data_IF_414277279519
#
_entry.id   IF_414277279519
#
_cell.length_a   1.000
_cell.length_b   1.000
_cell.length_c   1.000
_cell.angle_alpha   90.00
_cell.angle_beta   90.00
_cell.angle_gamma   90.00
#
_symmetry.space_group_name_H-M   'P 1'
#
loop_
_entity.id
_entity.type
_entity.pdbx_description
1 polymer ?
#
# COMPACT_ATOMS: atom_id res chain seq x y z
N UNK A 1 20.57 -3.99 7.87
CA UNK A 1 20.23 -2.56 6.98
C UNK A 1 20.25 -1.70 8.23
N UNK A 2 21.17 -0.29 8.11
CA UNK A 2 20.96 0.72 8.72
C UNK A 2 20.38 1.85 7.74
N UNK A 3 19.13 2.10 7.57
CA UNK A 3 18.85 3.39 6.59
C UNK A 3 20.02 4.38 6.85
N UNK A 4 20.24 5.46 5.66
CA UNK A 4 20.34 6.62 6.51
C UNK A 4 19.24 7.60 7.35
N UNK A 5 19.58 8.16 8.02
CA UNK A 5 18.64 8.67 8.48
C UNK A 5 18.11 10.18 7.41
N UNK A 6 18.36 10.46 6.87
CA UNK A 6 17.61 11.61 5.53
C UNK A 6 16.91 10.59 4.81
N UNK A 7 17.64 9.61 3.85
CA UNK A 7 16.67 9.19 3.38
C UNK A 7 15.09 8.96 3.94
N UNK A 8 15.39 7.74 5.22
CA UNK A 8 14.27 7.48 5.68
C UNK A 8 12.95 8.57 6.15
N UNK A 9 13.63 10.15 6.45
CA UNK A 9 12.99 11.06 6.70
C UNK A 9 12.57 11.79 5.29
N UNK A 10 12.54 11.36 4.07
CA UNK A 10 12.11 11.87 2.94
C UNK A 10 11.10 10.96 2.43
N UNK A 11 11.08 9.19 2.85
CA UNK A 11 10.39 8.44 2.89
C UNK A 11 9.19 8.04 3.60
N UNK A 12 9.28 9.07 4.78
CA UNK A 12 8.20 9.48 5.77
C UNK A 12 7.32 10.67 5.22
N UNK A 13 8.02 11.75 4.63
CA UNK A 13 7.29 12.78 4.11
C UNK A 13 6.54 12.44 3.02
N UNK A 14 7.07 11.47 2.51
CA UNK A 14 6.34 10.67 0.52
C UNK A 14 5.16 10.02 1.32
N UNK A 15 5.12 9.38 2.22
CA UNK A 15 4.83 8.84 2.44
C UNK A 15 2.65 9.31 2.99
N UNK A 16 3.09 10.23 4.04
CA UNK A 16 2.60 10.71 4.65
C UNK A 16 1.56 11.78 3.47
N UNK A 17 2.49 12.72 2.57
CA UNK A 17 1.62 13.33 1.32
C UNK A 17 0.84 12.34 0.53
N UNK A 18 1.20 11.06 0.08
CA UNK A 18 0.32 10.03 -0.96
C UNK A 18 -0.82 9.52 0.27
N UNK A 19 -0.68 9.56 1.53
CA UNK A 19 -1.90 9.37 2.39
C UNK A 19 -3.00 10.69 1.30
N UNK A 20 -2.45 11.84 2.15
CA UNK A 20 -2.91 13.53 2.43
C UNK A 20 -4.08 13.68 1.43
N UNK A 21 -3.16 13.43 0.12
CA UNK A 21 -4.02 13.63 -1.28
C UNK A 21 -4.77 12.29 -1.50
N UNK A 22 -4.77 10.90 -1.20
CA UNK A 22 -5.58 10.00 -1.38
C UNK A 22 -7.01 10.50 -0.61
N UNK A 23 -6.59 10.54 0.63
CA UNK A 23 -7.57 10.48 1.74
C UNK A 23 -8.44 12.21 1.45
N UNK A 24 -8.09 13.19 0.94
CA UNK A 24 -8.96 14.14 0.86
C UNK A 24 -10.16 14.12 -0.99
N UNK A 25 -9.31 13.19 -1.48
CA UNK A 25 -10.13 12.30 -2.45
C UNK A 25 -11.41 12.11 -1.89
N UNK A 26 -11.41 11.20 -1.08
CA UNK A 26 -12.47 10.28 -0.68
C UNK A 26 -13.14 10.19 1.00
N UNK A 27 -12.79 11.66 1.23
CA UNK A 27 -13.28 12.28 3.01
C UNK A 27 -12.94 13.38 2.64
N UNK A 28 -14.10 14.11 3.18
CA UNK A 28 -14.87 15.44 3.65
C UNK A 28 -13.72 16.11 4.62
N UNK A 29 -13.51 15.06 5.61
CA UNK A 29 -12.33 15.35 6.99
C UNK A 29 -11.40 15.42 6.65
N UNK A 30 -10.69 16.17 7.56
CA UNK A 30 -9.20 15.79 8.32
C UNK A 30 -8.73 14.30 7.92
N UNK A 31 -7.62 14.21 7.62
CA UNK A 31 -6.71 12.55 7.81
C UNK A 31 -6.96 12.42 9.70
N UNK A 32 -6.42 11.51 10.17
CA UNK A 32 -6.47 11.11 11.18
C UNK A 32 -4.76 11.60 11.76
N UNK A 33 -4.62 11.75 13.36
CA UNK A 33 -3.62 12.62 13.69
C UNK A 33 -2.61 11.72 13.64
N UNK A 34 -3.39 10.46 14.09
CA UNK A 34 -2.03 9.35 14.66
C UNK A 34 -2.29 8.08 13.38
N UNK A 35 -0.65 7.70 13.15
CA UNK A 35 -0.31 7.09 12.34
C UNK A 35 -1.17 5.87 12.02
N UNK A 36 -1.12 4.88 13.13
CA UNK A 36 -2.02 3.61 13.44
C UNK A 36 -3.52 3.98 12.70
N UNK A 37 -4.09 4.97 12.62
CA UNK A 37 -5.14 5.20 12.11
C UNK A 37 -5.32 5.74 10.68
N UNK A 38 -4.17 5.84 10.02
CA UNK A 38 -3.99 6.67 8.97
C UNK A 38 -3.78 5.51 7.34
N UNK A 39 -5.50 4.80 7.75
CA UNK A 39 -5.64 3.69 7.18
C UNK A 39 -6.59 4.37 5.68
N UNK A 40 -6.37 3.82 4.47
CA UNK A 40 -7.06 3.97 3.60
C UNK A 40 -8.22 2.79 3.22
N UNK A 41 -9.56 2.92 3.46
CA UNK A 41 -10.42 1.40 3.39
C UNK A 41 -10.55 1.78 1.65
N UNK A 42 -10.12 0.53 1.05
CA UNK A 42 -10.36 0.75 -0.58
C UNK A 42 -11.81 0.04 -0.86
N UNK A 43 -12.35 -0.91 0.34
CA UNK A 43 -13.48 -1.48 0.04
C UNK A 43 -14.58 -0.77 -0.46
N UNK A 44 -15.18 0.43 0.25
CA UNK A 44 -16.72 0.98 -0.48
C UNK A 44 -16.04 1.89 -1.51
N UNK A 45 -14.96 2.06 -2.10
CA UNK A 45 -14.76 2.61 -3.10
C UNK A 45 -15.28 1.83 -4.63
N UNK A 46 -15.54 2.45 -5.95
CA UNK A 46 -15.79 1.84 -7.32
C UNK A 46 -14.19 1.64 -7.58
N UNK A 47 -13.98 1.21 -8.53
CA UNK A 47 -12.81 1.07 -9.62
C UNK A 47 -12.19 2.38 -10.07
N UNK A 48 -13.00 3.27 -10.67
CA UNK A 48 -12.55 4.43 -10.73
C UNK A 48 -12.08 5.66 -9.93
N UNK A 49 -12.36 5.45 -8.69
CA UNK A 49 -12.15 6.08 -7.66
C UNK A 49 -10.76 5.51 -7.32
N UNK A 50 -10.73 3.99 -7.22
CA UNK A 50 -8.65 3.62 -6.49
C UNK A 50 -7.93 3.59 -7.72
N UNK A 51 -8.73 4.17 -8.60
CA UNK A 51 -7.70 4.32 -10.39
C UNK A 51 -7.47 5.69 -10.07
N UNK A 52 -8.01 6.71 -9.61
CA UNK A 52 -7.57 8.08 -9.75
C UNK A 52 -6.92 8.50 -8.15
N UNK A 53 -6.59 7.08 -7.33
CA UNK A 53 -5.87 7.13 -6.41
C UNK A 53 -4.53 6.90 -6.87
N UNK A 54 -4.79 5.52 -7.75
CA UNK A 54 -3.14 5.34 -8.12
C UNK A 54 -2.67 6.32 -8.82
N UNK A 55 -3.23 6.99 -9.77
CA UNK A 55 -2.62 8.21 -10.73
C UNK A 55 -2.14 9.46 -9.56
N UNK A 56 -3.01 9.76 -8.23
CA UNK A 56 -2.09 10.40 -7.63
C UNK A 56 -0.94 9.86 -7.07
N UNK A 57 -1.08 8.64 -6.31
CA UNK A 57 0.52 7.98 -5.94
C UNK A 57 1.73 8.05 -7.27
N UNK A 58 1.24 7.92 -8.40
CA UNK A 58 2.10 7.84 -9.26
C UNK A 58 3.15 9.20 -9.76
N UNK A 59 1.78 10.38 -9.60
CA UNK A 59 2.50 11.72 -10.22
C UNK A 59 3.07 12.21 -8.45
N UNK A 60 2.83 11.84 -7.40
CA UNK A 60 3.84 11.94 -6.10
C UNK A 60 4.71 11.55 -6.44
N UNK A 61 5.25 10.13 -6.79
CA UNK A 61 6.27 9.07 -6.74
C UNK A 61 7.25 10.04 -7.89
N UNK A 62 6.58 9.99 -9.27
CA UNK A 62 7.51 11.18 -10.04
C UNK A 62 8.22 12.28 -9.61
N UNK A 63 7.16 13.24 -9.11
CA UNK A 63 7.89 14.70 -8.33
C UNK A 63 8.56 13.98 -7.90
N UNK A 64 8.87 12.95 -6.89
CA UNK A 64 10.06 12.79 -6.10
C UNK A 64 11.12 11.94 -6.91
N UNK A 65 10.98 12.06 -8.33
CA UNK A 65 11.93 10.98 -8.69
C UNK A 65 12.16 9.97 -8.83
N UNK A 66 10.94 9.33 -8.23
CA UNK A 66 11.12 7.76 -7.82
C UNK A 66 10.34 7.47 -9.46
N UNK A 67 10.73 6.39 -9.71
CA UNK A 67 10.34 5.88 -12.05
C UNK A 67 10.21 4.50 -10.96
N UNK A 68 10.63 3.94 -10.13
CA UNK A 68 10.53 2.02 -10.21
C UNK A 68 10.14 1.81 -8.94
N UNK A 69 9.39 0.75 -8.29
CA UNK A 69 9.00 0.31 -7.29
C UNK A 69 9.76 -1.45 -7.50
N UNK A 70 10.61 -1.79 -6.38
CA UNK A 70 11.31 -2.78 -6.57
C UNK A 70 10.33 -3.41 -5.01
N UNK A 71 10.04 -4.40 -5.19
CA UNK A 71 8.94 -5.19 -3.88
C UNK A 71 10.52 -5.79 -3.46
N UNK A 72 11.54 -5.30 -2.36
CA UNK A 72 12.76 -5.97 -1.92
C UNK A 72 12.40 -6.93 -0.89
N UNK A 73 11.12 -7.28 -0.82
CA UNK A 73 11.08 -8.41 0.19
C UNK A 73 10.47 -9.83 -0.62
N UNK A 74 10.55 -10.79 -0.20
CA UNK A 74 9.81 -11.84 -0.73
C UNK A 74 8.57 -11.68 -0.08
N UNK A 75 7.72 -13.05 -0.09
CA UNK A 75 6.02 -12.73 0.54
C UNK A 75 6.45 -13.36 1.55
N UNK A 76 6.23 -13.18 3.12
CA UNK A 76 6.29 -13.24 4.29
C UNK A 76 5.47 -14.40 4.27
N UNK A 77 5.77 -15.58 5.65
CA UNK A 77 5.22 -16.85 5.43
C UNK A 77 3.93 -16.54 6.12
N UNK A 78 2.97 -17.39 5.71
CA UNK A 78 1.11 -17.29 6.35
C UNK A 78 2.05 -17.53 8.28
N UNK A 79 1.24 -15.71 8.69
CA UNK A 79 1.28 -16.17 9.87
C UNK A 79 -0.21 -16.48 10.65
N UNK A 80 -1.50 -17.38 9.60
CA UNK A 80 -2.34 -18.30 10.23
C UNK A 80 -2.41 -19.21 9.42
N UNK A 81 -2.37 -20.60 10.40
CA UNK A 81 -2.81 -21.77 9.65
C UNK A 81 -4.02 -21.62 8.82
N UNK A 82 -4.42 -22.23 7.53
CA UNK A 82 -5.58 -22.39 7.15
C UNK A 82 -6.29 -23.05 7.39
N UNK A 83 -7.55 -23.37 7.26
CA UNK A 83 -8.69 -24.45 7.60
C UNK A 83 -8.48 -25.83 6.72
N UNK A 84 -8.43 -26.74 7.52
CA UNK A 84 -8.21 -28.22 6.24
C UNK A 84 -9.23 -28.05 5.11
N UNK A 85 -10.50 -27.56 4.81
CA UNK A 85 -11.04 -27.25 3.81
C UNK A 85 -10.66 -26.25 2.71
N UNK A 86 -9.48 -25.57 3.32
CA UNK A 86 -9.04 -24.24 2.54
C UNK A 86 -7.89 -24.55 1.64
N UNK A 87 -7.21 -25.89 2.14
CA UNK A 87 -6.03 -26.49 1.62
C UNK A 87 -5.92 -27.32 0.07
N UNK A 88 -7.09 -28.05 -0.96
CA UNK A 88 -7.17 -27.92 -2.30
C UNK A 88 -7.49 -26.32 -2.76
N UNK A 89 -7.84 -25.30 -2.03
CA UNK A 89 -7.64 -24.35 -3.04
C UNK A 89 -6.41 -23.48 -2.69
N UNK A 90 -5.79 -23.49 -1.90
CA UNK A 90 -4.19 -23.65 -1.77
C UNK A 90 -3.42 -24.36 -2.95
N UNK A 91 -3.90 -25.10 -2.96
CA UNK A 91 -2.52 -26.11 -3.93
C UNK A 91 -3.25 -25.97 -5.33
N UNK A 92 -4.37 -25.55 -5.44
CA UNK A 92 -4.66 -25.02 -6.75
C UNK A 92 -4.30 -23.94 -7.21
N UNK A 93 -3.67 -22.55 -6.11
CA UNK A 93 -3.30 -21.64 -6.60
C UNK A 93 -2.09 -21.77 -6.51
N UNK A 94 -0.81 -22.42 -6.01
CA UNK A 94 0.58 -22.83 -6.43
C UNK A 94 0.74 -23.05 -7.50
N UNK A 95 -0.70 -24.60 -8.19
CA UNK A 95 0.04 -24.64 -9.46
C UNK A 95 -0.24 -23.68 -10.59
N UNK A 96 -0.71 -22.46 -10.44
CA UNK A 96 -0.93 -21.77 -11.18
C UNK A 96 -0.05 -20.17 -11.11
N UNK A 97 0.24 -20.04 -10.20
CA UNK A 97 1.78 -18.85 -9.59
C UNK A 97 2.78 -19.50 -9.38
N UNK A 98 3.43 -20.47 -9.32
CA UNK A 98 4.89 -21.15 -9.15
C UNK A 98 5.11 -21.62 -10.28
#
# INVERSE_FOLDING_TARGET
>A
MHFPPDLAQCAEVLRATIFHRCWTLIHDSPPPGRTEEQVLDLRPWTEVTVEAMVEIIRVVLTEAGIRTLALEHPPSEPTRTSTPETQPLIERLNQLYH
#
